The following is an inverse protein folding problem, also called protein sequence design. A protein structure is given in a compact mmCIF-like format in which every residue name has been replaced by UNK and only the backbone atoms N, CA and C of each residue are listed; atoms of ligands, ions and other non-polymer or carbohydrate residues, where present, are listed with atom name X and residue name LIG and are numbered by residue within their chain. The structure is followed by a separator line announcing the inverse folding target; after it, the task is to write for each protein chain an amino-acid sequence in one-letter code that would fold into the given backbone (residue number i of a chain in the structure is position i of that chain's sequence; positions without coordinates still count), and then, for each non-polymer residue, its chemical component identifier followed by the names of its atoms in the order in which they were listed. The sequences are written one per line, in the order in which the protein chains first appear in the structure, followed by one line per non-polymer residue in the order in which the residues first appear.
data_IF_259035276284
#
_entry.id   IF_259035276284
#
_cell.length_a   1.000
_cell.length_b   1.000
_cell.length_c   1.000
_cell.angle_alpha   90.00
_cell.angle_beta   90.00
_cell.angle_gamma   90.00
#
_symmetry.space_group_name_H-M   'P 1'
#
loop_
_entity.id
_entity.type
_entity.pdbx_description
1 polymer ?
#
# COMPACT_ATOMS: atom_id res chain seq x y z
N UNK A 1 -69.69 -4.30 17.24
CA UNK A 1 -68.36 -4.28 17.61
C UNK A 1 -67.91 -5.54 17.29
N UNK A 2 -66.31 -5.16 16.81
CA UNK A 2 -65.90 -5.80 15.84
C UNK A 2 -65.12 -7.12 16.45
N UNK A 3 -65.80 -8.32 16.23
CA UNK A 3 -64.77 -9.36 16.24
C UNK A 3 -64.11 -9.59 14.52
N UNK A 4 -62.46 -9.41 15.01
CA UNK A 4 -61.50 -10.04 13.79
C UNK A 4 -60.96 -11.11 14.26
N UNK A 5 -61.37 -12.48 13.10
CA UNK A 5 -60.73 -13.82 13.58
C UNK A 5 -59.33 -13.78 12.89
N UNK A 6 -58.04 -14.78 13.95
CA UNK A 6 -57.42 -15.14 12.99
C UNK A 6 -57.32 -15.53 11.18
N UNK A 7 -56.58 -14.67 10.59
CA UNK A 7 -55.80 -15.28 9.52
C UNK A 7 -54.78 -15.74 9.76
N UNK A 8 -54.35 -16.92 9.38
CA UNK A 8 -53.09 -17.06 9.04
C UNK A 8 -53.01 -17.53 8.00
N UNK A 9 -51.76 -16.88 7.75
CA UNK A 9 -51.20 -16.66 5.96
C UNK A 9 -49.85 -17.48 5.94
N UNK A 10 -50.46 -18.64 4.83
CA UNK A 10 -49.26 -19.91 4.72
C UNK A 10 -48.29 -19.49 4.10
N UNK A 11 -47.21 -19.78 4.60
CA UNK A 11 -45.52 -20.10 3.55
C UNK A 11 -45.87 -20.59 2.24
N UNK A 12 -45.72 -20.18 1.44
CA UNK A 12 -45.11 -20.67 0.08
C UNK A 12 -43.66 -20.55 0.54
N UNK A 13 -43.09 -21.72 0.02
CA UNK A 13 -41.94 -22.00 0.18
C UNK A 13 -41.60 -22.18 -1.90
N UNK A 14 -40.56 -21.36 -2.03
CA UNK A 14 -40.22 -21.42 -3.43
C UNK A 14 -39.42 -22.66 -3.63
N UNK A 15 -39.19 -23.56 -4.30
CA UNK A 15 -38.16 -24.22 -4.70
C UNK A 15 -37.74 -23.38 -6.21
N UNK A 16 -36.57 -22.94 -6.33
CA UNK A 16 -35.69 -22.57 -7.06
C UNK A 16 -34.29 -23.06 -7.48
N UNK A 17 -34.66 -24.47 -8.64
CA UNK A 17 -33.56 -24.92 -9.34
C UNK A 17 -32.08 -24.63 -9.08
N UNK A 18 -31.29 -25.77 -8.70
CA UNK A 18 -29.98 -26.17 -8.52
C UNK A 18 -29.37 -25.90 -10.19
N UNK A 19 -28.68 -25.22 -10.19
CA UNK A 19 -27.90 -24.77 -11.74
C UNK A 19 -27.21 -25.95 -12.45
N UNK A 20 -26.94 -26.02 -13.36
CA UNK A 20 -26.18 -27.12 -13.41
C UNK A 20 -24.38 -27.04 -13.58
N UNK A 21 -24.05 -26.07 -12.86
CA UNK A 21 -23.08 -25.80 -12.40
C UNK A 21 -22.52 -27.27 -11.13
N UNK A 22 -23.51 -27.20 -10.14
CA UNK A 22 -23.02 -27.97 -8.95
C UNK A 22 -23.28 -29.80 -9.33
N UNK A 23 -23.42 -30.06 -10.47
CA UNK A 23 -23.75 -31.33 -11.34
C UNK A 23 -21.70 -31.69 -11.82
N UNK A 24 -21.42 -30.73 -12.39
CA UNK A 24 -20.32 -30.12 -13.22
C UNK A 24 -19.55 -30.85 -12.10
N UNK A 25 -18.91 -30.01 -10.80
CA UNK A 25 -18.29 -29.91 -9.73
C UNK A 25 -18.04 -31.07 -8.94
N UNK A 26 -18.99 -32.35 -9.06
CA UNK A 26 -19.12 -33.86 -8.75
C UNK A 26 -18.44 -34.34 -9.42
N UNK A 27 -18.12 -34.29 -10.50
CA UNK A 27 -17.69 -35.07 -11.80
C UNK A 27 -16.21 -35.11 -11.80
N UNK A 28 -15.87 -33.97 -11.93
CA UNK A 28 -14.53 -34.06 -11.82
C UNK A 28 -13.11 -34.43 -10.43
N UNK A 29 -14.02 -34.31 -9.47
CA UNK A 29 -13.64 -34.93 -7.98
C UNK A 29 -13.17 -36.71 -8.36
N UNK A 30 -14.15 -37.38 -9.25
CA UNK A 30 -14.44 -38.99 -9.48
C UNK A 30 -13.50 -39.28 -10.39
N UNK A 31 -12.67 -38.25 -11.04
CA UNK A 31 -11.45 -38.87 -12.23
C UNK A 31 -10.32 -39.01 -11.09
N UNK A 32 -9.97 -38.21 -9.91
CA UNK A 32 -8.91 -38.72 -9.46
C UNK A 32 -8.10 -40.32 -8.96
N UNK A 33 -9.59 -40.66 -8.54
CA UNK A 33 -8.44 -42.22 -8.01
C UNK A 33 -8.35 -43.50 -8.80
N UNK A 34 -7.43 -42.80 -9.90
CA UNK A 34 -7.50 -44.53 -10.88
C UNK A 34 -5.90 -43.86 -11.86
N UNK A 35 -4.86 -43.84 -11.25
CA UNK A 35 -3.77 -44.59 -11.86
C UNK A 35 -2.86 -44.39 -10.80
N UNK A 36 -2.70 -45.82 -10.48
CA UNK A 36 -1.60 -46.53 -9.59
C UNK A 36 -0.84 -47.15 -9.91
N UNK A 37 0.23 -47.68 -10.66
CA UNK A 37 0.96 -48.39 -11.47
C UNK A 37 1.65 -47.60 -12.41
N UNK A 38 3.01 -48.44 -12.25
CA UNK A 38 3.75 -49.03 -11.79
C UNK A 38 5.11 -48.59 -11.53
N UNK A 39 5.93 -48.54 -10.24
CA UNK A 39 7.29 -48.36 -10.21
C UNK A 39 8.30 -49.84 -10.88
N UNK A 40 9.05 -49.09 -12.01
CA UNK A 40 10.23 -50.11 -12.42
C UNK A 40 11.34 -48.64 -12.23
N UNK A 41 12.52 -49.04 -11.29
CA UNK A 41 13.95 -48.55 -10.72
C UNK A 41 14.71 -49.26 -12.39
N UNK A 42 15.46 -47.97 -12.97
CA UNK A 42 16.58 -47.88 -13.54
C UNK A 42 17.50 -46.81 -13.07
N UNK A 43 18.58 -47.35 -12.67
CA UNK A 43 19.76 -46.44 -12.26
C UNK A 43 20.63 -45.58 -13.41
N UNK A 44 20.03 -44.58 -13.80
CA UNK A 44 20.68 -43.63 -14.82
C UNK A 44 21.75 -42.82 -14.45
N UNK A 45 23.15 -42.51 -14.81
CA UNK A 45 23.96 -41.65 -14.51
C UNK A 45 23.19 -40.06 -15.07
N UNK A 46 23.85 -39.46 -14.66
CA UNK A 46 23.24 -37.76 -14.68
C UNK A 46 23.87 -37.40 -16.33
N UNK A 47 22.39 -37.29 -16.84
CA UNK A 47 22.82 -36.42 -18.63
C UNK A 47 22.50 -35.13 -18.10
N UNK A 48 22.64 -34.32 -18.26
CA UNK A 48 22.64 -33.08 -18.67
C UNK A 48 21.37 -33.03 -19.67
N UNK A 49 20.05 -32.65 -19.17
CA UNK A 49 19.31 -32.37 -20.38
C UNK A 49 19.73 -31.34 -21.48
N UNK A 50 19.73 -31.64 -22.62
CA UNK A 50 19.40 -30.68 -23.48
C UNK A 50 18.07 -29.57 -23.83
N UNK A 51 18.01 -28.54 -23.70
CA UNK A 51 16.31 -28.10 -23.92
C UNK A 51 15.49 -28.39 -25.35
N UNK A 52 14.51 -28.57 -24.84
CA UNK A 52 13.41 -28.82 -25.82
C UNK A 52 12.61 -28.20 -26.85
N UNK A 53 12.87 -27.83 -27.88
CA UNK A 53 12.38 -26.82 -28.72
C UNK A 53 11.15 -26.08 -28.46
N UNK A 54 10.11 -26.74 -27.44
CA UNK A 54 9.06 -25.75 -26.79
C UNK A 54 9.64 -25.04 -25.45
N UNK A 55 10.81 -25.47 -24.81
CA UNK A 55 11.17 -24.80 -24.09
C UNK A 55 11.93 -23.44 -24.21
N UNK A 56 12.16 -23.91 -25.84
CA UNK A 56 13.19 -22.44 -26.08
C UNK A 56 12.04 -21.25 -26.50
N UNK A 57 11.30 -21.90 -27.10
CA UNK A 57 9.73 -20.89 -27.92
C UNK A 57 9.24 -20.53 -26.17
N UNK A 58 8.89 -21.01 -24.91
CA UNK A 58 7.93 -20.61 -23.97
C UNK A 58 9.46 -19.69 -23.29
N UNK A 59 10.38 -19.92 -23.61
CA UNK A 59 11.66 -18.88 -23.00
C UNK A 59 11.53 -17.60 -23.44
N UNK A 60 11.49 -17.43 -25.16
CA UNK A 60 11.41 -16.67 -25.60
C UNK A 60 9.67 -15.60 -25.51
N UNK A 61 8.95 -16.17 -25.81
CA UNK A 61 7.42 -15.87 -24.97
C UNK A 61 7.34 -15.16 -24.18
N UNK A 62 7.79 -16.01 -22.35
CA UNK A 62 7.90 -15.14 -21.29
C UNK A 62 8.79 -14.35 -21.38
N UNK A 63 10.01 -13.90 -22.28
CA UNK A 63 10.44 -12.42 -22.50
C UNK A 63 9.97 -11.12 -23.06
N UNK A 64 9.04 -11.63 -23.94
CA UNK A 64 8.19 -10.68 -24.65
C UNK A 64 6.93 -10.31 -24.01
N UNK A 65 6.36 -10.98 -23.23
CA UNK A 65 5.17 -10.94 -22.15
C UNK A 65 6.02 -10.06 -21.28
N UNK A 66 6.89 -9.86 -20.49
CA UNK A 66 7.39 -9.08 -19.45
C UNK A 66 7.79 -7.83 -20.52
N UNK A 67 7.83 -7.96 -21.47
CA UNK A 67 8.91 -6.92 -21.93
C UNK A 67 7.46 -5.92 -22.39
N UNK A 68 6.39 -6.48 -22.30
CA UNK A 68 5.15 -5.85 -23.18
C UNK A 68 4.60 -5.16 -21.88
N UNK A 69 4.35 -5.71 -20.42
CA UNK A 69 3.93 -5.58 -18.96
C UNK A 69 4.70 -4.35 -18.56
N UNK A 70 5.84 -4.57 -19.09
CA UNK A 70 7.12 -3.41 -18.53
C UNK A 70 6.57 -2.15 -19.22
N UNK A 71 6.37 -2.43 -20.60
CA UNK A 71 6.36 -1.06 -21.74
C UNK A 71 5.33 -0.54 -20.99
N UNK A 72 3.76 -1.43 -20.62
CA UNK A 72 2.79 -0.67 -20.05
C UNK A 72 2.77 -0.11 -19.17
N UNK A 73 3.46 -0.41 -17.95
CA UNK A 73 3.71 -0.13 -16.90
C UNK A 73 4.61 1.68 -16.86
N UNK A 74 5.71 1.36 -18.43
CA UNK A 74 6.02 3.15 -18.16
C UNK A 74 5.28 3.85 -18.80
N UNK A 75 4.21 3.88 -19.32
CA UNK A 75 3.14 4.31 -19.92
C UNK A 75 1.97 4.83 -19.28
N UNK A 76 1.72 4.80 -18.15
CA UNK A 76 0.57 4.57 -17.34
C UNK A 76 1.15 6.13 -16.74
N UNK A 77 2.51 6.57 -16.06
CA UNK A 77 2.04 8.50 -16.69
C UNK A 77 1.53 9.18 -16.84
N UNK A 78 1.40 8.64 -18.37
CA UNK A 78 1.16 9.09 -19.56
C UNK A 78 -0.36 9.88 -19.50
N UNK A 79 -1.12 8.91 -18.97
CA UNK A 79 -2.27 8.98 -18.94
C UNK A 79 -2.74 9.46 -17.45
N UNK A 80 -3.36 11.00 -17.34
CA UNK A 80 -3.64 11.67 -16.55
C UNK A 80 -5.27 11.77 -16.81
N UNK A 81 -5.50 10.91 -15.50
CA UNK A 81 -7.00 10.03 -14.80
C UNK A 81 -7.89 11.58 -14.95
N UNK A 82 -7.20 12.92 -14.39
CA UNK A 82 -7.86 13.78 -13.76
C UNK A 82 -7.90 14.68 -15.20
N UNK A 83 -7.97 14.77 -16.87
CA UNK A 83 -8.07 15.11 -17.62
C UNK A 83 -9.02 15.27 -17.94
N UNK A 84 -9.68 16.02 -18.83
CA UNK A 84 -10.84 16.01 -19.33
C UNK A 84 -11.58 14.79 -20.14
N UNK A 85 -12.92 14.22 -19.86
CA UNK A 85 -12.84 12.98 -20.29
C UNK A 85 -12.82 12.62 -21.64
N UNK A 86 -12.73 13.34 -22.89
CA UNK A 86 -12.88 13.33 -24.12
C UNK A 86 -10.55 13.24 -24.49
N UNK A 87 -9.89 13.83 -23.51
CA UNK A 87 -8.40 14.07 -24.04
C UNK A 87 -8.20 12.73 -23.41
N UNK A 88 -8.57 12.39 -21.91
CA UNK A 88 -8.05 10.99 -21.34
C UNK A 88 -8.97 9.85 -22.22
N UNK A 89 -10.01 9.66 -22.83
CA UNK A 89 -9.96 9.00 -24.42
C UNK A 89 -8.49 8.93 -25.12
N UNK A 90 -8.39 9.77 -25.21
CA UNK A 90 -7.32 9.98 -26.50
C UNK A 90 -6.22 9.51 -26.43
N UNK A 91 -5.73 10.10 -24.97
CA UNK A 91 -4.15 9.47 -24.35
C UNK A 91 -4.53 7.84 -24.01
N UNK A 92 -6.05 7.26 -23.26
CA UNK A 92 -5.91 5.77 -23.75
C UNK A 92 -5.55 5.01 -24.89
N UNK A 93 -6.47 5.56 -25.72
CA UNK A 93 -5.60 4.75 -27.06
C UNK A 93 -4.57 5.00 -27.32
N UNK A 94 -3.97 6.09 -27.55
CA UNK A 94 -2.74 6.88 -27.87
C UNK A 94 -1.76 5.41 -27.12
N UNK A 95 -1.78 5.72 -25.83
CA UNK A 95 -0.91 5.32 -25.07
C UNK A 95 -0.65 3.09 -24.68
N UNK A 96 -1.75 2.82 -24.76
CA UNK A 96 -2.21 1.67 -24.53
C UNK A 96 -2.90 0.57 -25.75
N UNK A 97 -3.37 1.30 -26.74
CA UNK A 97 -3.92 0.76 -28.26
C UNK A 97 -3.41 -0.30 -28.76
N UNK A 98 -1.72 0.00 -28.68
CA UNK A 98 -0.77 -1.21 -29.05
C UNK A 98 -0.97 -2.35 -28.59
N UNK A 99 -1.20 -1.83 -26.58
CA UNK A 99 -0.65 -2.87 -25.75
C UNK A 99 -1.42 -3.78 -25.45
N UNK A 100 -2.80 -3.69 -25.54
CA UNK A 100 -3.54 -4.08 -24.86
C UNK A 100 -4.65 -4.71 -26.18
N UNK A 101 -5.53 -5.86 -25.74
CA UNK A 101 -6.62 -5.97 -26.53
C UNK A 101 -7.98 -4.99 -26.81
N UNK A 102 -8.54 -5.25 -27.61
CA UNK A 102 -9.73 -4.23 -28.09
C UNK A 102 -10.82 -4.29 -26.90
N UNK A 103 -11.41 -5.67 -26.40
CA UNK A 103 -12.19 -5.79 -25.64
C UNK A 103 -12.05 -4.97 -24.11
N UNK A 104 -10.51 -4.83 -24.19
CA UNK A 104 -10.41 -4.29 -22.23
C UNK A 104 -10.26 -2.48 -23.23
N UNK A 105 -9.39 -2.66 -23.69
CA UNK A 105 -9.63 -0.76 -24.68
C UNK A 105 -11.11 -0.22 -24.64
N UNK A 106 -12.01 -1.37 -24.99
CA UNK A 106 -13.32 -0.98 -25.05
C UNK A 106 -14.41 -0.24 -23.58
N UNK A 107 -13.89 -0.98 -22.55
CA UNK A 107 -13.94 -1.31 -21.51
C UNK A 107 -13.42 0.46 -20.59
N UNK A 108 -12.52 0.45 -20.81
CA UNK A 108 -11.59 1.87 -20.43
C UNK A 108 -12.32 3.19 -21.06
N UNK A 109 -12.51 2.88 -22.29
CA UNK A 109 -12.83 3.65 -23.30
C UNK A 109 -14.42 4.17 -22.62
N UNK A 110 -15.41 3.54 -22.26
CA UNK A 110 -16.77 3.45 -21.61
C UNK A 110 -16.60 3.99 -20.40
N UNK A 111 -15.82 3.46 -19.75
CA UNK A 111 -15.40 4.29 -18.35
C UNK A 111 -13.94 4.65 -17.88
N UNK A 112 -13.54 6.07 -18.86
CA UNK A 112 -12.15 6.10 -18.67
C UNK A 112 -11.19 6.15 -17.12
N UNK A 113 -12.29 6.53 -16.50
CA UNK A 113 -11.57 6.98 -14.86
C UNK A 113 -11.57 5.57 -14.69
N UNK A 114 -11.83 4.10 -15.47
CA UNK A 114 -11.72 2.69 -14.85
C UNK A 114 -9.90 2.46 -15.13
N UNK A 115 -9.69 3.33 -16.02
CA UNK A 115 -7.95 3.19 -17.03
C UNK A 115 -7.13 3.08 -15.67
N UNK A 116 -5.87 2.28 -15.69
CA UNK A 116 -4.69 2.76 -15.11
C UNK A 116 -4.34 3.86 -15.62
N UNK A 117 -3.64 4.74 -14.54
CA UNK A 117 -2.90 5.78 -14.91
C UNK A 117 -2.42 6.49 -13.59
N UNK A 118 -2.51 8.02 -13.82
CA UNK A 118 -1.34 9.07 -13.04
C UNK A 118 -2.81 9.77 -12.99
N UNK A 119 -2.97 10.31 -11.84
CA UNK A 119 -4.47 10.29 -10.91
C UNK A 119 -4.16 11.78 -10.22
N UNK A 120 -2.39 11.80 -9.63
CA UNK A 120 -1.68 12.74 -8.88
C UNK A 120 -0.23 13.52 -9.61
N UNK A 121 0.17 14.60 -9.80
CA UNK A 121 1.28 15.15 -10.00
C UNK A 121 2.34 14.81 -9.17
N UNK A 122 2.22 13.67 -7.81
CA UNK A 122 3.07 13.03 -7.38
C UNK A 122 2.68 12.22 -6.03
N UNK A 123 2.83 11.41 -5.31
CA UNK A 123 3.07 10.14 -6.19
C UNK A 123 2.59 9.55 -7.52
N UNK A 124 3.60 9.20 -8.60
CA UNK A 124 3.38 8.84 -9.96
C UNK A 124 3.49 7.71 -10.56
N UNK A 125 2.05 6.63 -11.11
CA UNK A 125 3.12 5.32 -11.91
C UNK A 125 4.64 5.87 -12.12
N UNK A 126 5.69 4.86 -12.55
CA UNK A 126 7.10 5.13 -12.94
C UNK A 126 7.10 3.68 -13.65
N UNK A 127 7.04 2.63 -13.20
CA UNK A 127 7.30 1.43 -13.56
C UNK A 127 5.98 -0.01 -12.97
N UNK A 128 6.09 -1.12 -14.24
CA UNK A 128 6.07 -2.53 -13.17
C UNK A 128 7.23 -3.08 -12.98
N UNK A 129 7.46 -3.44 -11.80
CA UNK A 129 8.24 -4.61 -12.04
C UNK A 129 7.87 -5.88 -11.56
N UNK A 130 8.03 -7.26 -12.65
CA UNK A 130 7.54 -8.17 -12.96
C UNK A 130 8.08 -9.21 -11.81
N UNK A 131 7.22 -9.91 -11.05
CA UNK A 131 7.70 -10.52 -10.14
C UNK A 131 7.78 -12.15 -10.51
N UNK A 132 6.28 -12.58 -10.86
CA UNK A 132 6.06 -13.85 -11.20
C UNK A 132 4.93 -13.69 -12.40
N UNK A 133 5.78 -14.95 -13.65
CA UNK A 133 5.07 -14.93 -14.82
C UNK A 133 4.74 -16.46 -14.88
N UNK A 134 3.51 -17.08 -15.48
CA UNK A 134 3.27 -18.36 -14.92
C UNK A 134 2.41 -18.27 -16.47
N UNK A 135 2.89 -19.92 -16.86
CA UNK A 135 2.20 -19.77 -18.20
C UNK A 135 0.74 -20.49 -18.04
N UNK A 136 -0.58 -20.31 -18.59
CA UNK A 136 -1.71 -20.68 -18.10
C UNK A 136 -2.18 -21.58 -19.30
N UNK A 137 -1.48 -21.55 -20.51
CA UNK A 137 -1.91 -22.41 -21.69
C UNK A 137 -0.94 -21.72 -22.94
N UNK A 138 -1.34 -22.55 -24.24
CA UNK A 138 -0.34 -22.07 -25.31
C UNK A 138 -0.91 -20.69 -25.56
N UNK A 139 -0.08 -19.96 -25.24
CA UNK A 139 -0.44 -18.49 -25.86
C UNK A 139 -0.99 -17.53 -24.91
N UNK A 140 -0.87 -17.99 -24.01
CA UNK A 140 -1.95 -17.57 -22.33
C UNK A 140 -0.70 -17.52 -21.31
N UNK A 141 -0.47 -16.20 -20.41
CA UNK A 141 0.19 -15.95 -19.27
C UNK A 141 -0.11 -15.28 -18.37
N UNK A 142 0.06 -15.18 -17.37
CA UNK A 142 -0.19 -14.94 -16.33
C UNK A 142 1.47 -13.76 -15.94
N UNK A 143 1.03 -13.02 -15.66
CA UNK A 143 1.94 -11.80 -15.02
C UNK A 143 1.62 -10.97 -13.83
N UNK A 144 2.45 -11.43 -12.57
CA UNK A 144 2.27 -10.91 -11.45
C UNK A 144 3.40 -9.87 -10.57
N UNK A 145 3.14 -8.61 -10.88
CA UNK A 145 4.22 -7.53 -10.46
C UNK A 145 3.85 -6.47 -9.61
N UNK A 146 4.50 -5.95 -9.04
CA UNK A 146 4.88 -4.36 -8.94
C UNK A 146 5.05 -3.20 -9.31
N UNK A 147 3.13 -2.19 -9.57
CA UNK A 147 3.43 -0.98 -9.72
C UNK A 147 4.96 -0.04 -9.18
N UNK A 148 5.43 0.49 -9.36
CA UNK A 148 6.53 1.18 -8.56
C UNK A 148 5.98 2.84 -8.46
N UNK A 149 5.63 3.62 -7.35
CA UNK A 149 5.28 4.77 -8.07
C UNK A 149 6.54 6.12 -7.47
N UNK A 150 6.82 7.21 -7.61
CA UNK A 150 8.13 7.98 -7.66
C UNK A 150 7.44 9.55 -7.21
N UNK A 151 7.98 10.13 -6.50
CA UNK A 151 7.70 11.60 -6.27
C UNK A 151 8.78 11.97 -7.11
N UNK A 152 8.62 13.39 -7.11
CA UNK A 152 9.51 14.55 -7.95
C UNK A 152 11.22 14.71 -7.21
N UNK A 153 11.10 14.22 -6.23
CA UNK A 153 12.39 14.08 -5.48
C UNK A 153 13.28 12.99 -6.11
N UNK A 154 12.95 11.59 -6.16
CA UNK A 154 12.97 10.63 -6.62
C UNK A 154 13.66 10.88 -8.04
N UNK A 155 12.43 10.70 -8.51
CA UNK A 155 12.18 11.14 -10.21
C UNK A 155 12.28 9.71 -10.75
N UNK A 156 12.44 9.63 -12.45
CA UNK A 156 12.05 8.07 -12.52
C UNK A 156 13.35 7.00 -12.42
N UNK A 157 12.57 5.94 -12.10
CA UNK A 157 13.99 4.92 -11.92
C UNK A 157 14.59 5.33 -10.80
N UNK A 158 14.14 6.21 -9.50
CA UNK A 158 14.21 6.04 -8.00
C UNK A 158 13.44 5.45 -7.27
N UNK A 159 13.93 5.54 -5.93
CA UNK A 159 13.41 4.87 -4.96
C UNK A 159 11.66 4.76 -5.00
N UNK A 160 10.94 3.46 -4.49
CA UNK A 160 9.41 3.58 -4.67
C UNK A 160 9.06 4.75 -3.46
N UNK A 161 8.26 5.49 -3.85
CA UNK A 161 7.28 6.01 -2.77
C UNK A 161 6.34 5.30 -2.41
N UNK A 162 5.37 4.73 -3.22
CA UNK A 162 4.57 3.77 -3.17
C UNK A 162 4.27 2.62 -4.25
N UNK A 163 4.40 0.77 -3.09
CA UNK A 163 4.01 0.04 -3.94
C UNK A 163 2.66 -0.53 -3.89
N UNK A 164 2.53 -0.88 -5.64
CA UNK A 164 0.69 -1.87 -5.60
C UNK A 164 0.67 -3.20 -6.44
N UNK A 165 0.40 -3.85 -5.63
CA UNK A 165 0.75 -4.86 -6.69
C UNK A 165 -0.22 -5.17 -7.96
N UNK A 166 0.12 -5.90 -9.13
CA UNK A 166 -0.59 -5.96 -10.02
C UNK A 166 -0.34 -7.30 -10.93
N UNK A 167 -1.79 -7.59 -11.48
CA UNK A 167 -1.86 -9.13 -11.86
C UNK A 167 -2.88 -8.50 -13.46
N UNK A 168 -1.90 -9.28 -14.40
CA UNK A 168 -2.60 -9.22 -15.89
C UNK A 168 -2.14 -10.22 -16.69
N UNK A 169 -3.21 -10.36 -17.81
CA UNK A 169 -3.05 -12.04 -18.56
C UNK A 169 -3.18 -11.30 -19.50
N UNK A 170 -1.93 -12.00 -20.23
CA UNK A 170 -1.38 -11.97 -22.01
C UNK A 170 -1.49 -13.25 -22.75
N UNK A 171 -2.02 -12.39 -23.24
CA UNK A 171 -2.32 -13.81 -24.91
C UNK A 171 -1.34 -13.16 -26.18
N UNK A 172 -1.57 -14.49 -26.90
CA UNK A 172 -0.86 -13.83 -28.00
C UNK A 172 -2.17 -14.03 -29.25
N UNK A 173 -1.89 -12.42 -29.65
CA UNK A 173 -3.15 -12.65 -30.48
C UNK A 173 -2.35 -12.78 -31.87
N UNK A 174 -3.34 -12.84 -33.47
CA UNK A 174 -2.74 -12.43 -34.42
C UNK A 174 -1.95 -11.29 -34.94
N UNK A 175 -2.08 -10.12 -34.20
CA UNK A 175 -1.37 -9.01 -33.67
C UNK A 175 0.05 -8.86 -33.03
N UNK A 176 0.16 -9.85 -32.43
CA UNK A 176 1.14 -10.37 -31.57
C UNK A 176 0.57 -9.86 -29.99
N UNK A 177 1.50 -9.80 -28.63
CA UNK A 177 1.19 -10.29 -27.73
C UNK A 177 0.57 -9.17 -27.06
N UNK A 178 -0.63 -9.02 -26.45
CA UNK A 178 -1.53 -8.38 -25.94
C UNK A 178 -1.83 -8.40 -24.62
N UNK A 179 -2.35 -7.18 -23.26
CA UNK A 179 -3.31 -7.54 -22.33
C UNK A 179 -4.59 -8.00 -22.47
N UNK A 180 -5.25 -8.82 -22.22
CA UNK A 180 -6.54 -8.88 -22.35
C UNK A 180 -7.08 -8.60 -21.05
N UNK A 181 -6.37 -9.04 -19.60
CA UNK A 181 -7.15 -8.29 -18.30
C UNK A 181 -5.80 -7.93 -17.76
N UNK A 182 -6.11 -6.35 -17.11
CA UNK A 182 -5.00 -5.85 -16.17
C UNK A 182 -5.80 -5.56 -14.31
N UNK A 183 -5.26 -5.91 -13.11
CA UNK A 183 -5.70 -5.64 -12.34
C UNK A 183 -4.84 -4.69 -11.00
N UNK A 184 -5.29 -4.04 -10.48
CA UNK A 184 -4.34 -3.46 -9.51
C UNK A 184 -4.83 -3.56 -8.28
N UNK A 185 -3.99 -4.45 -7.39
CA UNK A 185 -4.99 -4.42 -5.94
C UNK A 185 -4.68 -3.04 -5.14
N UNK A 186 -5.15 -3.35 -4.33
CA UNK A 186 -4.76 -2.14 -2.90
C UNK A 186 -3.28 -1.34 -2.90
N UNK A 187 -3.17 -0.54 -2.50
CA UNK A 187 -1.55 0.25 -2.15
C UNK A 187 -1.16 -0.87 -1.09
N UNK A 188 -0.10 -1.55 -1.29
CA UNK A 188 0.52 -2.04 -0.07
C UNK A 188 1.27 -1.19 0.30
N UNK A 189 1.14 -1.24 1.68
CA UNK A 189 2.08 -0.01 2.95
C UNK A 189 3.01 -1.09 2.73
N UNK A 190 3.95 -0.14 2.10
CA UNK A 190 5.39 -0.39 2.64
C UNK A 190 5.65 -0.44 3.93
N UNK A 191 6.02 -1.71 4.08
CA UNK A 191 6.50 -2.29 5.29
C UNK A 191 8.38 -1.56 4.35
N UNK A 192 8.58 0.09 4.69
CA UNK A 192 9.82 0.69 4.38
C UNK A 192 10.81 -0.04 5.03
N UNK A 193 11.80 -1.30 4.68
CA UNK A 193 12.71 -1.61 4.76
C UNK A 193 13.35 -0.65 5.98
N UNK A 194 12.46 -0.68 7.15
CA UNK A 194 12.28 -0.53 8.49
C UNK A 194 13.76 -1.71 8.92
N UNK A 195 15.02 -1.23 9.38
CA UNK A 195 15.56 -2.54 9.96
C UNK A 195 14.78 -1.97 11.61
N UNK A 196 14.59 -2.77 12.10
CA UNK A 196 13.59 -2.10 13.65
C UNK A 196 14.87 -1.27 14.47
N UNK A 197 16.13 -0.77 13.87
CA UNK A 197 16.56 0.08 14.70
C UNK A 197 16.13 1.24 14.43
N UNK A 198 15.63 1.78 13.04
CA UNK A 198 15.22 2.87 12.66
C UNK A 198 13.98 3.37 13.41
N UNK A 199 12.68 2.06 13.43
CA UNK A 199 11.47 2.01 13.96
C UNK A 199 11.64 1.98 15.36
N UNK A 200 12.38 1.88 16.18
CA UNK A 200 13.04 1.98 17.21
C UNK A 200 13.17 3.65 17.68
N UNK A 201 14.53 4.56 16.68
CA UNK A 201 14.90 5.63 16.70
C UNK A 201 13.79 6.89 16.84
N UNK A 202 12.55 6.33 16.20
CA UNK A 202 11.89 7.39 16.15
C UNK A 202 10.60 6.83 16.80
N UNK A 203 10.55 6.59 18.02
CA UNK A 203 9.62 6.21 18.96
C UNK A 203 9.47 7.01 19.81
N UNK A 204 8.04 6.61 20.92
CA UNK A 204 8.21 6.87 22.23
C UNK A 204 7.95 5.85 22.90
N UNK A 205 8.56 6.06 24.83
CA UNK A 205 8.38 4.93 24.92
C UNK A 205 7.49 5.30 26.48
N UNK A 206 6.77 4.56 26.78
CA UNK A 206 5.55 4.65 27.90
C UNK A 206 5.61 3.65 28.86
N UNK A 207 6.17 3.57 29.83
CA UNK A 207 7.00 2.16 30.59
C UNK A 207 7.42 0.86 29.76
N UNK A 208 6.99 0.25 29.88
CA UNK A 208 7.35 -1.19 28.67
C UNK A 208 6.78 -0.78 26.97
N UNK A 209 5.83 -0.05 27.21
CA UNK A 209 5.34 0.60 25.72
C UNK A 209 5.59 1.15 24.77
N UNK A 210 6.05 0.57 23.69
CA UNK A 210 6.94 1.47 22.68
C UNK A 210 5.69 2.05 21.50
N UNK A 211 5.69 2.90 21.11
CA UNK A 211 4.63 3.80 19.94
C UNK A 211 5.96 4.28 19.21
N UNK A 212 5.51 3.61 18.13
CA UNK A 212 6.78 3.76 16.69
C UNK A 212 6.19 4.21 15.38
N UNK A 213 6.24 5.37 15.01
CA UNK A 213 5.87 5.98 13.63
C UNK A 213 5.32 3.88 12.95
N UNK A 214 4.67 4.47 11.70
CA UNK A 214 3.98 3.57 10.93
C UNK A 214 3.49 2.51 11.54
N UNK A 215 3.08 2.16 12.86
CA UNK A 215 3.06 1.06 13.97
C UNK A 215 1.29 1.00 13.58
N UNK A 216 0.71 -0.11 13.21
CA UNK A 216 -0.32 0.05 12.80
C UNK A 216 -1.52 -0.07 14.14
N UNK A 217 -2.99 0.65 13.99
CA UNK A 217 -3.57 0.64 15.14
C UNK A 217 -4.05 -0.72 15.85
N UNK A 218 -4.15 -1.65 15.19
CA UNK A 218 -4.12 -3.38 15.53
C UNK A 218 -3.05 -3.76 16.21
N UNK A 219 -2.27 -3.49 16.02
CA UNK A 219 -0.70 -3.80 16.81
C UNK A 219 -0.85 -3.26 18.34
N UNK A 220 -1.34 -2.17 18.43
CA UNK A 220 -1.35 -0.91 19.76
C UNK A 220 -2.90 -1.09 20.69
N UNK A 221 -3.30 -2.67 20.30
CA UNK A 221 -4.57 -3.15 20.95
C UNK A 221 -5.22 -2.15 22.66
N UNK A 222 -4.01 -2.31 23.39
CA UNK A 222 -4.08 -1.72 24.62
C UNK A 222 -3.01 -1.37 25.13
N UNK A 223 -2.83 0.55 25.21
CA UNK A 223 -1.60 1.04 25.72
C UNK A 223 -1.93 1.31 27.59
N UNK A 224 -1.68 0.09 28.27
CA UNK A 224 -2.33 0.48 29.61
C UNK A 224 -1.47 1.32 30.71
N UNK A 225 -0.34 1.44 30.09
CA UNK A 225 0.51 2.96 30.80
C UNK A 225 -0.03 4.23 30.65
N UNK A 226 -0.33 4.22 29.44
CA UNK A 226 -1.00 5.53 29.05
C UNK A 226 -2.55 6.01 29.26
N UNK A 227 -3.16 4.96 29.75
CA UNK A 227 -4.60 4.79 30.41
C UNK A 227 -5.93 5.00 29.10
N UNK A 228 -6.56 5.77 29.47
CA UNK A 228 -7.75 5.52 28.32
C UNK A 228 -7.63 7.15 28.06
N UNK A 229 -8.48 7.01 26.54
CA UNK A 229 -8.44 7.95 25.51
C UNK A 229 -9.30 8.93 26.43
N UNK A 230 -8.78 10.47 26.36
CA UNK A 230 -10.15 11.37 27.09
C UNK A 230 -10.79 11.46 25.48
N UNK A 231 -10.72 11.58 24.48
CA UNK A 231 -11.45 11.63 23.32
C UNK A 231 -10.85 11.33 21.96
N UNK A 232 -11.51 10.38 20.52
CA UNK A 232 -11.35 10.26 19.92
C UNK A 232 -12.21 10.72 18.79
N UNK A 233 -11.69 11.20 17.57
CA UNK A 233 -12.57 11.64 16.46
C UNK A 233 -11.74 10.86 14.77
N UNK A 234 -12.56 10.87 14.23
CA UNK A 234 -11.99 10.54 13.09
C UNK A 234 -12.78 11.65 11.90
N UNK A 235 -11.89 12.03 11.12
CA UNK A 235 -12.17 13.42 9.92
C UNK A 235 -11.52 12.83 8.70
N UNK A 236 -12.53 13.23 7.82
CA UNK A 236 -12.25 12.91 6.22
C UNK A 236 -11.84 14.14 5.45
N UNK A 237 -10.87 13.89 5.14
CA UNK A 237 -9.40 15.01 4.89
C UNK A 237 -10.64 15.49 3.13
N UNK A 238 -10.65 16.61 3.66
CA UNK A 238 -11.42 17.35 2.27
C UNK A 238 -11.02 17.73 1.46
N UNK A 239 -11.69 18.38 0.38
CA UNK A 239 -10.56 18.59 -0.98
C UNK A 239 -9.87 19.70 -1.15
N UNK A 240 -9.56 20.49 0.31
CA UNK A 240 -8.60 21.34 0.09
C UNK A 240 -7.11 20.20 0.66
N UNK A 241 -7.18 19.19 0.73
CA UNK A 241 -5.71 18.31 1.58
C UNK A 241 -5.36 17.77 0.22
N UNK A 242 -5.87 18.32 -1.02
CA UNK A 242 -4.77 17.89 -2.39
C UNK A 242 -4.69 16.44 -2.55
N UNK A 243 -3.45 15.52 -2.54
CA UNK A 243 -3.19 14.03 -2.68
C UNK A 243 -3.83 13.71 -1.81
N UNK A 244 -4.46 14.40 -0.44
CA UNK A 244 -4.75 13.43 0.58
C UNK A 244 -6.05 13.28 0.70
N UNK A 245 -7.03 14.18 -0.13
CA UNK A 245 -8.72 14.19 -0.19
C UNK A 245 -8.94 12.97 0.14
N UNK A 246 -10.13 13.10 0.48
CA UNK A 246 -10.93 11.57 0.77
C UNK A 246 -9.88 10.60 2.23
N UNK A 247 -8.78 11.26 2.04
CA UNK A 247 -8.20 10.12 3.16
C UNK A 247 -9.02 10.60 4.72
N UNK A 248 -8.76 9.32 5.55
CA UNK A 248 -8.86 9.66 6.87
C UNK A 248 -7.98 9.64 7.88
N UNK A 249 -7.88 10.81 9.31
CA UNK A 249 -7.12 10.92 9.76
C UNK A 249 -7.99 10.39 11.38
N UNK A 250 -7.35 9.94 11.76
CA UNK A 250 -7.62 9.83 13.62
C UNK A 250 -6.86 10.33 14.20
N UNK A 251 -7.73 10.94 15.77
CA UNK A 251 -7.08 11.69 16.50
C UNK A 251 -7.11 10.76 17.29
N UNK A 252 -6.66 10.76 18.14
CA UNK A 252 -6.73 10.01 19.77
C UNK A 252 -6.04 10.81 20.35
N UNK A 253 -7.02 11.83 21.75
CA UNK A 253 -6.03 12.26 22.84
C UNK A 253 -6.23 11.63 24.07
N UNK A 254 -5.13 11.50 24.73
CA UNK A 254 -4.89 11.17 26.58
C UNK A 254 -4.11 12.30 27.43
N UNK A 255 -4.85 12.03 28.37
CA UNK A 255 -4.24 13.53 29.17
C UNK A 255 -2.51 13.53 28.65
N UNK A 256 -2.33 15.24 28.16
CA UNK A 256 -0.41 15.69 28.10
C UNK A 256 0.00 14.47 26.73
N UNK A 257 -0.60 13.71 25.67
CA UNK A 257 -0.53 12.76 25.03
C UNK A 257 -1.75 12.92 23.62
N UNK A 258 -1.20 12.87 22.77
CA UNK A 258 -1.93 13.11 21.53
C UNK A 258 -1.83 11.86 20.26
N UNK A 259 -2.00 11.20 19.59
CA UNK A 259 -1.90 10.19 18.96
C UNK A 259 -2.76 10.58 17.49
N UNK A 260 -2.16 10.92 16.26
CA UNK A 260 -2.54 11.33 15.04
C UNK A 260 -2.10 9.92 13.69
N UNK A 261 -3.15 9.24 13.53
CA UNK A 261 -3.40 8.31 12.57
C UNK A 261 -3.86 8.60 11.12
N UNK A 262 -3.74 7.61 10.46
CA UNK A 262 -3.89 8.21 8.84
C UNK A 262 -4.16 6.76 8.14
N UNK A 263 -5.23 6.96 7.25
CA UNK A 263 -5.69 5.82 6.64
C UNK A 263 -6.39 6.16 5.20
N UNK A 264 -5.61 5.54 4.33
CA UNK A 264 -5.86 5.90 2.83
C UNK A 264 -7.44 5.82 2.23
N UNK A 265 -7.72 6.78 1.59
CA UNK A 265 -9.49 7.05 1.21
C UNK A 265 -10.00 5.86 0.91
N UNK A 266 -9.43 4.24 0.43
CA UNK A 266 -9.86 3.35 -0.17
C UNK A 266 -9.77 2.60 0.55
N UNK A 267 -9.17 2.48 2.16
CA UNK A 267 -9.60 1.51 3.16
C UNK A 267 -10.14 2.27 4.24
N UNK A 268 -10.02 3.30 4.72
CA UNK A 268 -10.38 4.00 6.08
C UNK A 268 -11.26 3.19 7.37
N UNK A 269 -10.21 1.77 7.24
CA UNK A 269 -10.71 0.65 8.25
C UNK A 269 -9.82 0.24 9.34
N UNK A 270 -8.41 0.14 8.85
CA UNK A 270 -7.49 0.10 9.37
C UNK A 270 -6.12 1.47 9.56
N UNK A 271 -5.22 2.07 10.61
CA UNK A 271 -4.66 3.30 10.50
C UNK A 271 -3.46 3.29 11.25
N UNK A 272 -2.39 3.74 10.73
CA UNK A 272 -1.20 4.13 10.99
C UNK A 272 -0.64 4.67 11.78
N UNK A 273 -0.11 5.03 12.62
CA UNK A 273 0.76 5.83 13.78
C UNK A 273 1.21 7.13 13.02
N UNK A 274 1.18 8.27 12.89
CA UNK A 274 1.58 9.30 11.73
C UNK A 274 2.47 10.10 12.78
N UNK A 275 1.56 10.62 13.71
CA UNK A 275 2.20 11.79 14.50
C UNK A 275 1.93 11.44 16.31
N UNK A 276 3.35 11.60 16.60
CA UNK A 276 3.11 11.55 18.68
C UNK A 276 3.29 12.88 19.20
N UNK A 277 2.50 13.27 19.91
CA UNK A 277 3.10 14.82 20.15
C UNK A 277 2.76 14.08 22.21
N UNK A 278 3.68 14.87 22.94
CA UNK A 278 3.37 15.11 24.66
C UNK A 278 4.15 15.87 25.23
N UNK A 279 3.60 16.38 26.19
CA UNK A 279 4.25 16.85 27.23
C UNK A 279 4.33 16.02 27.95
N UNK A 280 4.06 15.04 28.35
CA UNK A 280 4.16 14.00 29.68
C UNK A 280 5.34 13.39 30.31
N UNK A 281 6.25 13.83 31.49
CA UNK A 281 7.41 13.62 31.65
C UNK A 281 7.48 11.86 31.99
N UNK A 282 6.52 11.36 32.04
CA UNK A 282 6.77 9.76 31.85
C UNK A 282 6.84 9.32 30.58
N UNK A 283 6.81 9.90 29.54
CA UNK A 283 6.90 9.29 28.28
C UNK A 283 8.80 9.55 28.19
N UNK A 284 9.34 8.88 27.18
CA UNK A 284 10.53 9.18 27.20
C UNK A 284 10.55 8.69 25.57
N UNK A 285 12.04 8.94 25.30
CA UNK A 285 12.59 8.64 23.68
C UNK A 285 13.32 7.11 23.87
N UNK A 286 14.15 6.99 23.18
CA UNK A 286 14.50 5.45 22.77
C UNK A 286 15.97 5.93 23.97
N UNK A 287 16.72 7.33 23.88
CA UNK A 287 17.99 7.85 24.62
C UNK A 287 17.84 8.03 25.64
N UNK A 288 16.23 8.20 26.12
CA UNK A 288 15.63 8.33 27.47
C UNK A 288 15.47 9.82 28.01
N UNK A 289 15.59 10.59 26.60
CA UNK A 289 15.15 12.12 26.79
C UNK A 289 13.25 12.20 26.96
N UNK A 290 13.21 13.20 28.15
CA UNK A 290 12.15 13.19 28.81
C UNK A 290 11.67 14.94 29.14
N UNK A 291 10.39 15.07 28.98
CA UNK A 291 9.78 16.59 29.21
C UNK A 291 10.37 16.96 30.70
N UNK A 292 10.62 18.00 30.64
CA UNK A 292 11.66 18.84 31.79
C UNK A 292 12.63 18.56 32.07
N UNK A 293 13.63 17.70 30.84
CA UNK A 293 15.06 17.36 31.23
C UNK A 293 15.74 19.07 30.12
N UNK A 294 17.07 19.02 30.24
CA UNK A 294 17.94 20.22 30.14
C UNK A 294 18.02 20.54 28.54
N UNK A 295 18.24 21.38 28.03
CA UNK A 295 19.02 21.19 26.32
C UNK A 295 20.49 20.57 26.56
N UNK A 296 20.98 21.00 27.53
CA UNK A 296 22.32 20.20 27.78
C UNK A 296 22.47 18.77 27.49
N UNK A 297 21.34 17.95 28.48
CA UNK A 297 21.46 16.20 28.53
C UNK A 297 20.75 16.29 26.52
N UNK A 298 20.27 16.83 26.11
CA UNK A 298 19.00 16.77 25.22
C UNK A 298 20.19 16.75 24.21
N UNK A 299 21.25 17.57 23.82
CA UNK A 299 22.57 18.03 22.96
C UNK A 299 23.62 16.46 23.28
N UNK A 300 23.56 16.29 25.04
CA UNK A 300 24.42 15.19 24.89
C UNK A 300 23.79 13.82 24.37
N UNK A 301 22.40 13.75 24.89
CA UNK A 301 22.08 12.31 24.07
C UNK A 301 22.36 12.21 22.27
N UNK A 302 21.72 13.55 21.53
CA UNK A 302 21.51 13.30 20.45
C UNK A 302 22.57 14.54 19.77
N UNK A 303 23.44 13.83 18.96
CA UNK A 303 24.60 15.14 18.47
C UNK A 303 24.50 15.54 16.78
N UNK A 304 23.05 15.07 16.51
CA UNK A 304 22.77 15.24 14.65
C UNK A 304 21.42 16.13 14.92
N UNK A 305 21.13 16.88 16.17
CA UNK A 305 20.36 17.93 16.38
C UNK A 305 20.86 19.12 15.70
N UNK A 306 19.87 19.97 14.88
CA UNK A 306 19.79 21.13 14.18
C UNK A 306 18.36 21.77 15.32
N UNK A 307 18.87 23.44 14.98
CA UNK A 307 18.26 24.13 15.19
C UNK A 307 16.57 24.78 14.43
N UNK A 308 15.54 24.75 14.68
CA UNK A 308 14.53 24.61 13.43
C UNK A 308 14.65 26.60 13.18
N UNK A 309 15.07 26.60 12.08
CA UNK A 309 15.16 28.15 11.53
C UNK A 309 13.98 29.02 11.58
N UNK A 310 13.41 28.81 12.81
CA UNK A 310 11.88 29.47 12.58
C UNK A 310 12.05 31.12 13.14
N UNK A 311 13.17 31.33 13.20
CA UNK A 311 13.31 33.10 13.52
C UNK A 311 13.73 33.15 15.17
N UNK A 312 13.43 32.04 16.19
CA UNK A 312 13.88 32.41 17.36
C UNK A 312 15.11 31.84 17.26
N UNK A 313 16.02 32.90 18.05
CA UNK A 313 17.88 33.13 18.03
C UNK A 313 18.38 32.35 19.72
N UNK A 314 17.50 32.78 20.41
CA UNK A 314 17.74 32.32 21.72
C UNK A 314 17.70 30.49 22.10
N UNK A 315 18.71 29.89 22.24
CA UNK A 315 18.76 28.63 21.49
C UNK A 315 17.51 27.87 23.39
N UNK A 316 17.83 28.34 24.40
CA UNK A 316 16.89 28.15 25.79
C UNK A 316 15.49 28.38 25.36
N UNK A 317 14.67 29.18 24.21
CA UNK A 317 13.90 29.15 23.93
C UNK A 317 13.48 29.07 22.56
N UNK A 318 13.65 27.83 21.77
CA UNK A 318 13.89 27.76 20.62
C UNK A 318 13.24 26.19 20.33
N UNK A 319 13.30 25.62 18.98
CA UNK A 319 12.41 24.16 18.45
C UNK A 319 14.10 23.03 17.90
N UNK A 320 14.09 22.16 18.37
CA UNK A 320 15.73 21.53 17.72
C UNK A 320 15.13 20.14 17.58
N UNK A 321 15.55 19.98 16.07
CA UNK A 321 14.97 18.65 15.76
C UNK A 321 16.49 18.03 15.05
N UNK A 322 15.97 16.59 15.30
CA UNK A 322 16.87 15.49 14.30
C UNK A 322 15.49 15.04 13.17
N UNK A 323 16.66 14.36 12.34
CA UNK A 323 15.43 14.05 10.98
C UNK A 323 16.77 12.91 10.13
N UNK A 324 16.06 11.84 10.00
CA UNK A 324 16.11 10.79 8.81
C UNK A 324 15.99 11.50 7.28
N UNK A 325 17.19 11.42 6.16
CA UNK A 325 17.17 12.52 4.97
C UNK A 325 16.13 11.37 4.04
N UNK A 326 15.94 10.12 4.45
CA UNK A 326 15.71 9.15 3.60
C UNK A 326 14.09 8.59 4.23
N UNK A 327 13.65 9.15 5.27
CA UNK A 327 12.30 8.11 5.82
C UNK A 327 11.59 9.85 6.14
N UNK A 328 11.38 11.07 5.93
CA UNK A 328 10.67 11.79 6.53
C UNK A 328 10.23 12.22 7.76
N UNK A 329 10.88 11.20 8.50
CA UNK A 329 11.00 11.05 9.82
C UNK A 329 11.60 12.24 10.88
N UNK A 330 10.68 12.51 11.34
CA UNK A 330 11.33 13.79 12.27
C UNK A 330 11.23 13.46 14.00
N UNK A 331 12.20 14.16 14.80
CA UNK A 331 11.72 14.06 16.40
C UNK A 331 12.62 15.27 17.07
N UNK A 332 10.97 16.72 17.06
CA UNK A 332 11.47 17.90 17.68
C UNK A 332 11.21 17.96 18.88
N UNK A 333 12.22 18.82 19.39
CA UNK A 333 11.78 18.98 21.08
C UNK A 333 12.16 20.65 20.94
N UNK A 334 10.65 20.90 22.00
CA UNK A 334 10.58 22.10 22.08
C UNK A 334 11.17 22.84 23.43
N UNK A 335 12.04 23.60 23.37
CA UNK A 335 12.67 23.93 24.56
C UNK A 335 11.89 25.67 25.12
N UNK A 336 11.50 26.00 26.29
CA UNK A 336 11.53 27.12 27.13
C UNK A 336 12.46 26.62 28.39
N UNK A 337 12.96 28.07 28.20
CA UNK A 337 13.66 28.50 29.60
C UNK A 337 14.58 27.39 29.50
N UNK A 338 15.28 26.55 28.58
CA UNK A 338 16.23 25.88 28.88
C UNK A 338 15.92 24.26 28.99
N UNK A 339 14.37 24.24 29.01
CA UNK A 339 13.99 23.18 28.92
C UNK A 339 13.15 22.49 28.45
N UNK A 340 13.01 21.13 27.90
CA UNK A 340 12.04 20.43 26.94
C UNK A 340 10.81 20.73 28.01
N UNK A 341 9.81 21.28 26.99
CA UNK A 341 8.22 20.97 27.53
C UNK A 341 7.20 20.45 26.46
N UNK A 342 8.12 20.05 25.62
CA UNK A 342 6.85 19.25 24.33
C UNK A 342 8.11 18.30 23.49
N UNK A 343 7.80 17.08 23.23
CA UNK A 343 8.30 16.04 22.25
C UNK A 343 7.12 16.14 21.28
N UNK A 344 7.70 16.11 20.30
CA UNK A 344 6.81 15.28 18.88
C UNK A 344 7.52 14.55 18.12
N UNK A 345 6.60 13.40 17.51
CA UNK A 345 7.81 12.20 16.64
C UNK A 345 6.66 12.33 15.61
N UNK A 346 7.18 12.50 14.16
CA UNK A 346 5.93 12.30 13.38
C UNK A 346 6.89 11.84 11.76
N UNK A 347 6.21 11.59 11.27
CA UNK A 347 6.38 11.46 9.91
C UNK A 347 5.66 12.81 8.71
N UNK A 348 6.49 13.38 8.19
CA UNK A 348 5.71 14.10 7.10
C UNK A 348 5.62 13.66 5.85
N UNK A 349 3.88 13.45 5.51
CA UNK A 349 3.60 13.13 4.45
C UNK A 349 4.25 13.96 3.16
N UNK A 350 4.55 13.63 1.82
CA UNK A 350 5.27 14.09 0.91
C UNK A 350 4.20 15.26 0.00
#
# INVERSE_FOLDING_TARGET
MRTKSLKQNEKKSPNAKASGLQLMLSMILLLFLVISFAGCSQKTEPVTPTPTSQTIEDSVARKEVIALVETFGSRLQKVALLEPEEDLKMDVVKYYGDLVEQDLLDVWLANPEAAPGKLTSSPWPDRIEVGAVEKIDSGLWRVEGELIEVTSVEGPGGMPAALRPVEAVVANTVEGWRIQEFVMGAYEVQQTQNTPEALETFSLMAGTVVLSLNAWDNELLELPEIGTPLSESIEVLGQTSDTFAGSFVKTVTYEDLELIWTSPKDNGKTFWLMRMTTNQPTIQTPEGIRVSMTLDELKSAYKDLEQIPDGRIDPENAAYRRSLREGYQYMVFEIQKGKIVKIEVYVELP
#
